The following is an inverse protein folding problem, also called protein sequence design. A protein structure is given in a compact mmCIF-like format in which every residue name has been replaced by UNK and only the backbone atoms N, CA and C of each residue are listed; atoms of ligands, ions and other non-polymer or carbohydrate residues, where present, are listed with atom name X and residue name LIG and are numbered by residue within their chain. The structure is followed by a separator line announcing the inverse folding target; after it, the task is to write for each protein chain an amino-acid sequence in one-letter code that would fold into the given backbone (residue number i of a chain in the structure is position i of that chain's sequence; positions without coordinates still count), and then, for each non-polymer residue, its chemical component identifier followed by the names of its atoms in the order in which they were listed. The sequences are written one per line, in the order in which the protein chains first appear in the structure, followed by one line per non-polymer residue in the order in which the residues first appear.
data_IF_295734943079
#
_entry.id   IF_295734943079
#
_cell.length_a   1.000
_cell.length_b   1.000
_cell.length_c   1.000
_cell.angle_alpha   90.00
_cell.angle_beta   90.00
_cell.angle_gamma   90.00
#
_symmetry.space_group_name_H-M   'P 1'
#
loop_
_entity.id
_entity.type
_entity.pdbx_description
1 polymer ?
#
# COMPACT_ATOMS: atom_id res chain seq x y z
N UNK A 1 1.17 5.96 -10.40
CA UNK A 1 3.01 5.29 -10.04
C UNK A 1 2.61 4.32 -8.74
N UNK A 2 2.65 3.19 -8.77
CA UNK A 2 2.79 2.56 -7.48
C UNK A 2 3.38 2.50 -6.55
N UNK A 3 4.58 3.32 -6.36
CA UNK A 3 5.19 3.08 -5.61
C UNK A 3 4.90 4.57 -5.05
N UNK A 4 4.59 5.96 -5.73
CA UNK A 4 3.55 7.10 -4.78
C UNK A 4 2.52 6.74 -4.22
N UNK A 5 1.63 5.66 -4.68
CA UNK A 5 0.71 5.36 -3.65
C UNK A 5 1.25 4.45 -2.58
N UNK A 6 2.23 3.63 -2.63
CA UNK A 6 2.73 2.89 -1.05
C UNK A 6 3.51 4.33 -0.38
N UNK A 7 3.91 5.72 -1.08
CA UNK A 7 4.60 6.46 -0.33
C UNK A 7 6.58 5.76 -0.34
N UNK A 8 6.43 5.18 -1.27
CA UNK A 8 8.14 4.48 -1.03
C UNK A 8 9.00 5.42 -2.87
N UNK A 9 10.06 5.46 -2.69
CA UNK A 9 11.32 6.03 -3.55
C UNK A 9 10.53 4.28 -4.66
N UNK A 10 10.72 5.16 -6.10
CA UNK A 10 11.04 4.02 -6.99
C UNK A 10 11.80 2.57 -6.87
N UNK A 11 12.69 3.03 -6.38
CA UNK A 11 13.92 2.27 -5.99
C UNK A 11 13.98 1.95 -4.32
N UNK A 12 12.88 1.92 -3.87
CA UNK A 12 13.03 0.98 -2.26
C UNK A 12 12.90 -0.27 -2.03
N UNK A 13 13.53 -1.16 -1.67
CA UNK A 13 14.15 -2.60 -1.49
C UNK A 13 12.76 -3.17 -1.28
N UNK A 14 12.20 -4.62 -1.74
CA UNK A 14 11.06 -5.12 -1.72
C UNK A 14 10.65 -5.06 0.26
N UNK A 15 11.62 -5.03 1.25
CA UNK A 15 11.57 -5.10 2.31
C UNK A 15 10.89 -3.68 3.14
N UNK A 16 11.42 -2.72 2.27
CA UNK A 16 10.52 -1.39 2.49
C UNK A 16 8.68 -1.05 1.48
N UNK A 17 8.72 -1.68 0.62
CA UNK A 17 7.81 -1.94 -0.06
C UNK A 17 7.06 -2.72 1.05
N UNK A 18 7.37 -4.12 1.19
CA UNK A 18 6.38 -4.43 2.17
C UNK A 18 5.75 -3.89 3.67
N UNK A 19 7.12 -3.28 4.17
CA UNK A 19 6.45 -2.60 5.24
C UNK A 19 5.47 -1.24 4.97
N UNK A 20 5.91 -0.51 4.50
CA UNK A 20 5.28 0.44 4.05
C UNK A 20 3.78 0.26 3.55
N UNK A 21 3.54 -1.01 2.95
CA UNK A 21 2.19 -1.72 2.47
C UNK A 21 1.20 -2.09 3.75
N UNK A 22 2.25 -2.88 4.68
CA UNK A 22 1.66 -3.22 6.06
C UNK A 22 1.26 -1.87 6.50
N UNK A 23 1.74 -0.90 6.98
CA UNK A 23 1.70 0.16 7.48
C UNK A 23 0.15 0.76 7.02
N UNK A 24 0.12 1.04 5.67
CA UNK A 24 -0.71 1.51 5.03
C UNK A 24 -2.31 0.47 4.97
N UNK A 25 -1.99 -0.47 4.89
CA UNK A 25 -3.09 -1.92 5.01
C UNK A 25 -3.80 -1.48 6.55
N UNK A 26 -3.21 -1.35 7.61
CA UNK A 26 -3.34 -1.20 8.88
C UNK A 26 -4.28 -0.16 9.15
N UNK A 27 -3.27 1.01 8.78
CA UNK A 27 -4.01 2.35 8.74
C UNK A 27 -5.13 2.61 8.03
N UNK A 28 -5.42 1.97 6.80
CA UNK A 28 -6.63 1.98 6.04
C UNK A 28 -7.28 0.96 5.78
N UNK A 29 -7.44 -0.18 6.93
CA UNK A 29 -7.88 -0.91 6.97
C UNK A 29 -9.16 -1.00 7.12
N UNK A 30 -10.46 -1.58 6.24
CA UNK A 30 -11.62 -1.24 5.58
C UNK A 30 -12.30 -1.49 6.97
N UNK A 31 -12.37 -2.48 8.14
CA UNK A 31 -12.75 -3.09 9.50
C UNK A 31 -12.75 -1.66 10.15
N UNK A 32 -11.52 -0.93 10.44
CA UNK A 32 -11.38 0.39 11.24
C UNK A 32 -12.11 1.03 10.20
N UNK A 33 -11.74 1.42 9.48
CA UNK A 33 -12.11 2.90 8.43
C UNK A 33 -13.21 2.11 7.05
N UNK A 34 -14.48 1.79 7.63
CA UNK A 34 -15.59 2.04 6.54
C UNK A 34 -15.53 2.38 4.78
N UNK A 35 -14.97 3.78 5.16
CA UNK A 35 -14.76 4.37 3.56
C UNK A 35 -13.33 4.23 3.13
N UNK A 36 -12.11 3.52 3.52
CA UNK A 36 -11.35 3.33 3.26
C UNK A 36 -10.41 1.90 2.10
N UNK A 37 -11.78 1.59 2.26
CA UNK A 37 -12.06 -0.04 1.08
C UNK A 37 -11.20 0.18 -0.65
N UNK A 38 -11.85 1.39 -1.01
CA UNK A 38 -10.87 1.60 -2.32
C UNK A 38 -9.68 1.89 -2.03
N UNK A 39 -9.20 2.93 -0.80
CA UNK A 39 -7.96 2.73 -0.65
C UNK A 39 -7.04 1.67 -0.91
N UNK A 40 -7.50 0.77 0.40
CA UNK A 40 -6.72 -0.44 0.32
C UNK A 40 -6.88 -1.61 -0.62
N UNK A 41 -7.85 -1.37 -1.82
CA UNK A 41 -7.47 -2.04 -3.19
C UNK A 41 -6.60 -1.48 -3.64
N UNK A 42 -6.57 0.08 -3.83
CA UNK A 42 -5.63 0.26 -4.82
C UNK A 42 -3.96 0.43 -4.30
N UNK A 43 -3.69 0.40 -2.91
CA UNK A 43 -2.96 0.15 -2.01
C UNK A 43 -1.97 -1.53 -2.54
N UNK A 44 -3.17 -2.10 -2.45
CA UNK A 44 -3.27 -3.92 -2.86
C UNK A 44 -2.46 -4.21 -4.48
N UNK A 45 -2.97 -3.39 -5.03
CA UNK A 45 -3.18 -3.28 -6.46
C UNK A 45 -1.29 -2.76 -6.69
N UNK A 46 -1.14 -2.00 -6.25
CA UNK A 46 -0.29 -1.60 -6.20
C UNK A 46 1.09 -2.17 -6.05
N UNK A 47 0.91 -3.10 -4.72
CA UNK A 47 2.11 -4.33 -4.36
C UNK A 47 1.83 -5.19 -5.26
N UNK A 48 1.13 -5.51 -5.86
CA UNK A 48 1.01 -6.47 -6.92
C UNK A 48 1.66 -5.98 -8.26
N UNK A 49 1.38 -4.99 -8.77
CA UNK A 49 2.35 -4.56 -9.95
C UNK A 49 3.96 -4.21 -9.78
N UNK A 50 4.52 -4.34 -8.47
CA UNK A 50 5.37 -3.96 -8.02
C UNK A 50 6.40 -5.31 -8.00
N UNK A 51 5.58 -6.04 -7.54
CA UNK A 51 6.31 -7.84 -7.42
C UNK A 51 5.80 -8.46 -8.75
#
# INVERSE_FOLDING_TARGET
DPYLSLGVPVDAPDNDIKKAYRKLALKYHPDKNRGTASLFQAIQAANVRIS
#
